data_IF_886169005263
#
_entry.id   IF_886169005263
#
_cell.length_a   1.000
_cell.length_b   1.000
_cell.length_c   1.000
_cell.angle_alpha   90.00
_cell.angle_beta   90.00
_cell.angle_gamma   90.00
#
_symmetry.space_group_name_H-M   'P 1'
#
loop_
_entity.id
_entity.type
_entity.pdbx_description
1 polymer ?
#
# COMPACT_ATOMS: atom_id res chain seq x y z
N UNK A 1 17.35 29.68 -8.73
CA UNK A 1 18.14 27.90 -7.90
C UNK A 1 16.90 27.41 -7.97
N UNK A 2 16.42 26.39 -9.09
CA UNK A 2 15.58 25.39 -8.92
C UNK A 2 15.48 24.85 -7.29
N UNK A 3 13.85 24.76 -7.10
CA UNK A 3 13.78 24.04 -5.70
C UNK A 3 12.60 22.94 -5.30
N UNK A 4 13.29 22.43 -5.59
CA UNK A 4 12.84 20.66 -5.96
C UNK A 4 11.92 19.79 -4.05
N UNK A 5 10.65 20.42 -4.11
CA UNK A 5 9.74 20.00 -2.80
C UNK A 5 9.51 18.29 -2.98
N UNK A 6 9.44 17.81 -1.98
CA UNK A 6 8.71 16.61 -2.28
C UNK A 6 7.81 16.26 -0.94
N UNK A 7 6.84 15.71 -1.26
CA UNK A 7 5.67 15.35 0.16
C UNK A 7 5.69 14.34 0.12
N UNK A 8 6.03 14.15 2.01
CA UNK A 8 5.80 12.39 2.00
C UNK A 8 7.40 11.91 2.66
N UNK A 9 7.59 11.45 3.37
CA UNK A 9 8.89 10.48 3.77
C UNK A 9 8.85 8.86 4.13
N UNK A 10 7.87 8.24 2.93
CA UNK A 10 7.42 7.31 3.06
C UNK A 10 8.60 6.35 1.56
N UNK A 11 7.70 4.98 1.61
CA UNK A 11 8.21 4.29 0.35
C UNK A 11 8.59 4.78 -1.05
N UNK A 12 8.14 6.14 -1.28
CA UNK A 12 8.42 6.79 -2.51
C UNK A 12 9.10 8.09 -2.94
N UNK A 13 8.96 8.74 -1.57
CA UNK A 13 9.33 9.90 -1.10
C UNK A 13 10.89 10.10 -0.83
N UNK A 14 10.85 9.34 0.02
CA UNK A 14 12.73 9.04 0.45
C UNK A 14 13.64 8.91 -0.76
N UNK A 15 12.93 7.36 -1.34
CA UNK A 15 14.17 7.01 -2.68
C UNK A 15 13.99 8.33 -3.40
N UNK A 16 13.21 8.97 -3.81
CA UNK A 16 12.77 10.17 -4.61
C UNK A 16 14.04 11.64 -3.88
N UNK A 17 14.06 11.73 -2.92
CA UNK A 17 14.69 12.37 -2.35
C UNK A 17 16.12 11.97 -2.22
N UNK A 18 16.54 10.43 -2.50
CA UNK A 18 17.48 10.08 -2.56
C UNK A 18 18.45 10.43 -4.12
N UNK A 19 17.72 9.43 -4.84
CA UNK A 19 17.60 9.41 -6.13
C UNK A 19 17.97 11.18 -7.10
N UNK A 20 17.08 12.06 -6.21
CA UNK A 20 17.17 13.22 -6.81
C UNK A 20 18.77 14.19 -6.03
N UNK A 21 19.06 14.19 -4.86
CA UNK A 21 20.24 14.60 -4.60
C UNK A 21 21.17 13.88 -5.29
N UNK A 22 21.05 12.73 -5.91
CA UNK A 22 22.49 11.79 -6.31
C UNK A 22 22.53 12.63 -7.80
N UNK A 23 21.89 13.00 -8.37
CA UNK A 23 21.67 13.70 -9.51
C UNK A 23 22.06 14.99 -9.51
N UNK A 24 21.38 15.62 -8.27
CA UNK A 24 21.26 17.38 -8.15
C UNK A 24 22.78 18.02 -9.17
N UNK A 25 22.76 19.14 -9.48
CA UNK A 25 23.52 19.96 -9.62
C UNK A 25 23.67 21.36 -8.66
N UNK A 26 25.08 21.43 -8.75
CA UNK A 26 25.19 23.03 -8.08
C UNK A 26 24.53 24.35 -8.26
N UNK A 27 23.65 24.50 -6.92
CA UNK A 27 22.10 25.41 -7.02
C UNK A 27 21.17 25.05 -6.71
N UNK A 28 20.98 23.78 -7.21
CA UNK A 28 19.52 22.74 -6.59
C UNK A 28 19.42 22.67 -5.48
N UNK A 29 18.49 22.68 -4.90
CA UNK A 29 17.64 22.79 -3.97
C UNK A 29 16.93 21.85 -3.57
N UNK A 30 16.33 20.44 -3.00
CA UNK A 30 15.80 19.67 -2.18
C UNK A 30 14.96 20.00 -1.09
N UNK A 31 13.95 19.84 -0.51
CA UNK A 31 13.48 19.33 0.58
C UNK A 31 11.97 18.51 0.65
N UNK A 32 12.27 17.97 1.58
CA UNK A 32 11.10 16.77 1.93
C UNK A 32 10.10 17.09 2.98
N UNK A 33 8.87 17.11 2.58
CA UNK A 33 8.14 17.97 3.97
C UNK A 33 7.21 16.35 4.34
N UNK A 34 7.27 16.36 5.72
CA UNK A 34 6.56 14.92 6.45
C UNK A 34 6.25 15.09 7.56
N UNK A 35 5.17 14.78 7.81
CA UNK A 35 4.43 14.94 8.98
C UNK A 35 4.96 14.34 10.02
N UNK A 36 6.08 13.36 9.59
CA UNK A 36 6.35 12.30 10.18
C UNK A 36 8.03 12.23 10.55
N UNK A 37 8.79 12.42 11.69
CA UNK A 37 10.14 12.48 11.87
C UNK A 37 10.76 10.66 11.69
N UNK A 38 10.44 9.81 11.29
CA UNK A 38 10.90 8.87 11.28
C UNK A 38 9.89 8.04 10.30
N UNK A 39 10.63 6.84 8.87
CA UNK A 39 9.76 5.68 8.28
C UNK A 39 10.79 4.64 8.65
N UNK A 40 9.25 3.72 8.94
CA UNK A 40 9.50 2.88 9.39
C UNK A 40 9.69 2.07 7.77
N UNK A 41 10.88 1.00 7.47
CA UNK A 41 11.57 -0.04 6.23
C UNK A 41 10.44 -0.78 6.47
N UNK A 42 9.68 -1.43 5.79
CA UNK A 42 9.33 -2.72 5.74
C UNK A 42 7.78 -2.97 5.24
N UNK A 43 7.71 -3.78 4.45
CA UNK A 43 6.08 -4.18 4.23
C UNK A 43 4.80 -4.44 5.76
N UNK A 44 4.02 -3.95 5.22
CA UNK A 44 2.93 -3.99 6.35
C UNK A 44 2.31 -5.65 6.33
N UNK A 45 3.27 -6.11 6.03
CA UNK A 45 2.90 -8.24 6.60
C UNK A 45 4.94 -8.87 7.04
N UNK A 46 4.40 -9.54 8.10
CA UNK A 46 3.04 -9.88 8.91
C UNK A 46 3.23 -9.11 10.52
N UNK A 47 2.59 -8.31 10.79
CA UNK A 47 2.22 -7.98 12.46
C UNK A 47 2.96 -9.14 13.39
N UNK A 48 3.43 -10.40 12.96
CA UNK A 48 3.85 -11.13 13.91
C UNK A 48 5.24 -10.98 13.44
N UNK A 49 5.69 -10.49 12.78
CA UNK A 49 7.57 -10.18 12.29
C UNK A 49 8.15 -8.95 12.48
N UNK A 50 6.68 -8.18 12.85
CA UNK A 50 6.94 -6.72 13.53
C UNK A 50 7.95 -5.91 14.60
N UNK A 51 8.17 -7.11 15.11
CA UNK A 51 8.66 -7.15 16.30
C UNK A 51 10.15 -6.48 15.69
N UNK A 52 10.71 -6.55 14.75
CA UNK A 52 11.99 -6.12 14.40
C UNK A 52 12.20 -5.01 13.08
N UNK A 53 10.97 -4.34 12.88
CA UNK A 53 11.31 -3.42 11.71
C UNK A 53 12.45 -2.31 12.16
N UNK A 54 13.15 -2.22 11.22
CA UNK A 54 14.17 -0.83 11.43
C UNK A 54 13.50 0.61 10.87
N UNK A 55 13.49 1.08 11.88
CA UNK A 55 13.16 3.09 12.17
C UNK A 55 14.28 3.47 11.58
N UNK A 56 13.77 4.43 10.57
CA UNK A 56 14.98 5.10 10.18
C UNK A 56 14.52 6.78 10.45
N UNK A 57 15.52 7.34 11.26
CA UNK A 57 15.54 8.98 11.54
C UNK A 57 15.45 9.69 9.97
N UNK A 58 14.38 10.26 9.53
CA UNK A 58 14.41 11.19 8.35
C UNK A 58 15.19 12.23 8.53
N UNK A 59 15.25 12.98 9.48
CA UNK A 59 16.17 13.95 9.24
C UNK A 59 17.67 14.09 9.10
N UNK A 60 18.24 12.58 10.02
CA UNK A 60 19.76 12.82 9.83
C UNK A 60 19.59 11.97 8.77
N UNK A 61 18.98 10.74 7.90
CA UNK A 61 19.55 10.19 6.95
C UNK A 61 19.04 10.79 5.68
N UNK A 62 18.37 12.13 5.60
CA UNK A 62 18.48 12.94 4.81
C UNK A 62 19.92 14.09 4.68
N UNK A 63 20.27 14.68 5.45
CA UNK A 63 21.01 15.27 6.04
C UNK A 63 22.49 14.77 5.36
N UNK A 64 22.89 13.78 5.21
CA UNK A 64 24.09 13.26 5.02
C UNK A 64 23.52 13.21 3.19
N UNK A 65 22.77 13.59 2.74
CA UNK A 65 22.23 13.19 1.18
C UNK A 65 22.74 15.35 0.68
N UNK A 66 22.34 16.26 1.88
CA UNK A 66 22.65 17.52 1.88
C UNK A 66 20.54 17.79 1.57
N UNK A 67 19.85 17.15 1.60
CA UNK A 67 18.20 17.26 1.57
C UNK A 67 17.91 17.76 2.85
N UNK A 68 17.01 18.88 2.35
CA UNK A 68 16.60 19.62 3.94
C UNK A 68 15.12 18.76 4.16
N UNK A 69 15.01 18.88 5.71
CA UNK A 69 13.66 18.32 6.08
C UNK A 69 12.95 18.94 6.40
N UNK A 70 11.21 19.04 6.60
CA UNK A 70 10.06 19.87 7.21
C UNK A 70 9.57 18.96 7.70
N UNK A 71 9.48 18.90 9.22
CA UNK A 71 8.85 17.74 9.74
C UNK A 71 7.35 18.24 10.29
N UNK A 72 7.15 19.38 9.53
CA UNK A 72 6.00 20.08 9.36
C UNK A 72 4.64 19.75 8.88
N UNK A 73 4.76 18.63 7.61
CA UNK A 73 3.90 18.21 6.96
C UNK A 73 3.20 19.36 6.42
N UNK A 74 2.53 18.56 5.00
CA UNK A 74 1.64 19.06 3.81
C UNK A 74 -0.13 19.51 4.68
N UNK A 75 -0.25 21.10 4.60
CA UNK A 75 -1.49 21.01 4.79
C UNK A 75 -2.41 21.76 3.83
N UNK A 76 -1.85 22.86 2.69
CA UNK A 76 -2.70 22.85 1.80
C UNK A 76 -1.46 23.23 0.32
N UNK A 77 -1.92 22.43 -0.41
CA UNK A 77 -0.95 22.54 -1.44
C UNK A 77 -1.41 23.97 -2.44
N UNK A 78 -0.96 24.99 -3.56
CA UNK A 78 -1.51 25.97 -3.72
C UNK A 78 -0.88 25.68 -5.16
N UNK A 79 -1.07 25.05 -5.90
CA UNK A 79 -0.48 25.06 -7.42
C UNK A 79 -0.12 26.01 -8.35
N UNK A 80 -1.08 26.99 -8.47
CA UNK A 80 -1.17 28.29 -9.17
C UNK A 80 -0.20 29.34 -8.46
N UNK A 81 0.25 28.97 -7.32
CA UNK A 81 1.90 29.93 -6.64
C UNK A 81 2.50 29.11 -6.74
N UNK A 82 2.68 28.12 -7.25
CA UNK A 82 3.63 27.08 -6.74
C UNK A 82 4.21 26.88 -5.16
N UNK A 83 3.26 27.13 -4.05
CA UNK A 83 3.52 27.32 -3.19
C UNK A 83 2.65 25.57 -2.40
N UNK A 84 3.30 25.60 -1.49
CA UNK A 84 2.91 24.56 -0.32
C UNK A 84 2.80 25.24 1.57
N UNK A 85 1.80 25.17 1.47
CA UNK A 85 1.47 25.47 3.23
C UNK A 85 1.71 24.44 4.05
N UNK A 86 2.54 24.67 4.91
CA UNK A 86 2.88 23.74 5.92
C UNK A 86 2.22 23.76 7.26
N UNK A 87 1.88 22.55 7.99
CA UNK A 87 1.01 22.40 9.39
C UNK A 87 1.36 23.35 10.51
N UNK A 88 2.75 24.07 10.21
CA UNK A 88 3.07 24.87 11.14
C UNK A 88 2.54 26.17 10.69
N UNK A 89 2.08 26.34 9.84
CA UNK A 89 1.64 28.13 9.09
C UNK A 89 2.44 28.59 8.14
N UNK A 90 3.68 27.70 8.45
CA UNK A 90 4.94 28.04 7.19
C UNK A 90 4.35 27.89 5.82
N UNK A 91 4.79 28.63 4.84
CA UNK A 91 5.06 28.24 3.72
C UNK A 91 6.62 27.81 2.98
N UNK A 92 6.25 27.22 1.84
CA UNK A 92 7.58 26.51 1.10
C UNK A 92 7.39 27.12 -0.17
N UNK A 93 7.62 27.60 -1.17
CA UNK A 93 7.63 28.00 -2.72
C UNK A 93 8.55 26.64 -3.13
N UNK A 94 8.06 26.18 -4.25
CA UNK A 94 8.48 25.11 -5.57
C UNK A 94 8.84 25.62 -6.77
N UNK A 95 9.81 25.29 -7.52
CA UNK A 95 9.67 25.10 -8.76
C UNK A 95 9.15 24.03 -9.17
N UNK A 96 9.60 22.68 -8.63
CA UNK A 96 9.04 20.89 -9.20
C UNK A 96 8.79 20.66 -8.08
N UNK A 97 7.70 20.04 -7.48
CA UNK A 97 6.72 19.48 -6.75
C UNK A 97 7.13 18.09 -7.36
N UNK A 98 7.19 16.90 -6.15
CA UNK A 98 7.20 15.75 -6.09
C UNK A 98 5.64 15.32 -4.87
N UNK A 99 4.27 14.41 -5.05
CA UNK A 99 4.08 14.10 -4.36
C UNK A 99 3.88 12.73 -4.27
N UNK A 100 4.33 12.56 -2.83
CA UNK A 100 4.75 10.93 -2.57
C UNK A 100 4.40 10.57 -1.12
N UNK A 101 3.12 11.15 -0.94
CA UNK A 101 2.69 10.76 0.86
C UNK A 101 1.71 9.62 0.86
N UNK A 102 1.87 8.85 -0.03
CA UNK A 102 0.76 7.40 -0.10
C UNK A 102 -0.73 8.23 0.13
N UNK A 103 -1.68 7.19 0.55
CA UNK A 103 -3.08 7.45 0.89
C UNK A 103 -2.86 7.68 2.33
N UNK A 104 -4.52 7.64 2.96
CA UNK A 104 -4.49 7.82 4.31
C UNK A 104 -6.13 6.65 4.39
N UNK A 105 -6.20 6.10 5.37
CA UNK A 105 -6.97 5.17 5.81
C UNK A 105 -8.18 5.98 6.04
N UNK A 106 -9.35 5.59 5.43
CA UNK A 106 -10.85 6.28 5.66
C UNK A 106 -11.37 5.17 6.53
N UNK A 107 -11.07 5.27 7.23
CA UNK A 107 -11.92 4.57 8.60
C UNK A 107 -13.45 4.94 9.21
N UNK A 108 -13.55 6.56 8.58
CA UNK A 108 -14.93 7.09 9.08
C UNK A 108 -15.54 6.86 7.82
N UNK A 109 -15.63 6.33 6.64
CA UNK A 109 -16.26 5.96 5.70
C UNK A 109 -17.26 4.88 6.45
N UNK A 110 -16.88 3.93 7.08
CA UNK A 110 -17.49 2.60 7.68
C UNK A 110 -17.71 2.96 9.56
N UNK A 111 -18.74 2.72 10.09
CA UNK A 111 -19.19 3.10 11.32
C UNK A 111 -18.62 1.75 12.34
N UNK A 112 -17.40 2.02 12.81
CA UNK A 112 -17.37 0.98 13.81
C UNK A 112 -15.51 0.70 13.08
N UNK A 113 -15.72 1.07 11.87
CA UNK A 113 -14.02 0.58 11.39
C UNK A 113 -12.91 0.96 12.16
N UNK A 114 -11.95 0.35 11.65
CA UNK A 114 -10.50 0.83 12.66
C UNK A 114 -10.29 0.74 14.06
N UNK A 115 -8.62 0.96 14.07
CA UNK A 115 -8.03 0.63 15.48
C UNK A 115 -8.50 1.84 16.40
N UNK A 116 -9.87 2.69 16.41
CA UNK A 116 -9.96 3.13 16.95
C UNK A 116 -12.19 3.31 17.60
N UNK A 117 -12.47 1.86 16.32
CA UNK A 117 -13.50 1.11 16.47
C UNK A 117 -13.35 -0.20 17.05
N UNK A 118 -13.81 -1.17 16.80
CA UNK A 118 -13.86 -1.88 16.76
C UNK A 118 -12.84 -3.21 15.69
N UNK A 119 -12.16 -2.62 15.03
CA UNK A 119 -11.13 -4.01 14.41
C UNK A 119 -9.95 -3.10 14.11
N UNK A 120 -9.32 -3.81 13.96
CA UNK A 120 -7.34 -3.88 13.82
C UNK A 120 -7.39 -3.23 12.20
N UNK A 121 -6.09 -2.67 11.71
CA UNK A 121 -5.56 -2.73 10.57
C UNK A 121 -3.80 -2.54 10.66
N UNK A 122 -3.29 -3.22 9.18
CA UNK A 122 -2.63 -2.97 9.03
C UNK A 122 -2.17 -1.66 7.99
N UNK A 123 -2.97 -1.26 7.88
CA UNK A 123 -2.20 -0.14 6.55
C UNK A 123 -1.35 1.32 7.15
N UNK A 124 -0.85 1.41 8.22
CA UNK A 124 -0.58 2.33 9.07
C UNK A 124 0.75 1.72 10.04
N UNK A 125 1.80 1.89 10.29
CA UNK A 125 3.07 1.18 11.41
C UNK A 125 2.36 1.46 12.77
N UNK A 126 1.92 2.98 12.83
CA UNK A 126 1.11 3.15 14.25
C UNK A 126 -0.02 2.11 14.59
N UNK A 127 -0.58 1.52 13.57
CA UNK A 127 -1.63 0.53 13.89
C UNK A 127 -0.88 -0.52 14.53
N UNK A 128 0.08 -0.89 13.86
CA UNK A 128 0.59 -2.78 13.82
C UNK A 128 0.83 -3.17 15.54
N UNK A 129 1.11 -1.94 16.26
CA UNK A 129 1.53 -2.65 17.99
C UNK A 129 0.04 -2.63 18.59
N UNK A 130 -1.22 -1.99 18.12
CA UNK A 130 -2.51 -2.39 18.43
C UNK A 130 -2.75 -3.70 17.87
N UNK A 131 -2.29 -3.88 16.69
CA UNK A 131 -2.57 -5.50 16.06
C UNK A 131 -2.23 -6.32 17.19
N UNK A 132 -0.89 -6.10 17.16
CA UNK A 132 0.18 -7.48 18.59
C UNK A 132 -0.81 -7.65 19.71
N UNK A 133 -1.10 -6.68 20.32
CA UNK A 133 -1.96 -5.99 21.43
C UNK A 133 -2.93 -6.73 21.47
N UNK A 134 -3.61 -6.50 20.64
CA UNK A 134 -5.06 -7.56 20.47
C UNK A 134 -4.99 -8.67 20.00
N UNK A 135 -4.21 -9.20 19.44
CA UNK A 135 -3.82 -10.61 18.90
C UNK A 135 -3.22 -11.68 20.38
N UNK A 136 -2.33 -11.00 21.08
CA UNK A 136 -2.26 -11.11 22.32
C UNK A 136 -3.37 -11.54 22.97
N UNK A 137 -4.07 -10.57 23.79
CA UNK A 137 -5.40 -10.62 24.50
C UNK A 137 -6.22 -11.23 23.81
N UNK A 138 -6.50 -11.82 22.72
CA UNK A 138 -7.15 -12.68 21.36
C UNK A 138 -6.88 -14.10 21.92
N UNK A 139 -5.52 -14.09 22.40
CA UNK A 139 -5.25 -15.60 22.32
C UNK A 139 -5.35 -16.12 23.65
N UNK A 140 -5.75 -14.96 24.83
CA UNK A 140 -6.15 -15.66 25.90
C UNK A 140 -7.36 -16.18 26.25
N UNK A 141 -8.42 -15.32 25.38
CA UNK A 141 -9.68 -15.78 25.40
C UNK A 141 -10.50 -16.06 23.58
N UNK A 142 -10.00 -17.05 23.01
CA UNK A 142 -9.89 -17.51 21.63
C UNK A 142 -11.50 -17.25 21.38
N UNK A 143 -11.72 -17.26 20.16
CA UNK A 143 -13.03 -17.15 19.56
C UNK A 143 -13.29 -17.16 17.88
N UNK A 144 -14.39 -16.48 17.51
CA UNK A 144 -14.41 -16.34 15.82
C UNK A 144 -13.48 -15.27 15.24
N UNK A 145 -12.57 -15.56 14.47
CA UNK A 145 -12.21 -13.88 14.07
C UNK A 145 -12.55 -13.47 12.25
N UNK A 146 -12.70 -12.79 11.94
CA UNK A 146 -12.88 -11.95 11.02
C UNK A 146 -11.62 -11.09 10.40
N UNK A 147 -11.25 -11.12 9.10
CA UNK A 147 -10.17 -10.51 8.33
C UNK A 147 -10.75 -10.49 7.11
N UNK A 148 -10.12 -9.66 6.70
CA UNK A 148 -10.48 -9.27 5.35
C UNK A 148 -10.54 -8.23 4.60
N UNK A 149 -10.91 -7.18 3.73
CA UNK A 149 -10.86 -5.86 2.86
C UNK A 149 -12.56 -5.56 2.37
N UNK A 150 -12.07 -4.11 3.29
CA UNK A 150 -13.72 -3.49 2.92
C UNK A 150 -13.58 -2.87 1.70
N UNK A 151 -15.30 -2.34 1.51
CA UNK A 151 -15.33 -1.98 -0.18
C UNK A 151 -14.01 -0.53 0.17
N UNK A 152 -13.97 0.39 -1.14
CA UNK A 152 -12.71 0.75 -1.53
C UNK A 152 -11.50 0.24 -0.96
N UNK A 153 -11.40 0.03 -0.71
CA UNK A 153 -9.77 -0.87 -0.23
C UNK A 153 -8.92 -0.73 -1.39
N UNK A 154 -7.99 -0.42 -1.45
CA UNK A 154 -6.69 -0.42 -3.13
C UNK A 154 -5.60 -1.29 -2.78
N UNK A 155 -6.07 -1.99 -1.44
CA UNK A 155 -4.63 -3.68 -1.73
C UNK A 155 -5.48 -4.62 -0.50
N UNK A 156 -5.98 -5.60 -1.25
CA UNK A 156 -6.18 -6.98 -0.66
C UNK A 156 -5.20 -7.52 -0.21
N UNK A 157 -3.96 -7.94 -0.81
CA UNK A 157 -3.59 -8.56 -0.79
C UNK A 157 -3.12 -9.06 0.76
N UNK A 158 -2.67 -7.97 1.66
CA UNK A 158 -2.02 -7.88 2.91
C UNK A 158 -3.40 -8.84 3.73
N UNK A 159 -4.69 -8.78 3.78
CA UNK A 159 -5.69 -9.28 4.03
C UNK A 159 -6.22 -10.58 3.92
N UNK A 160 -5.55 -11.39 2.54
CA UNK A 160 -5.34 -12.51 2.08
C UNK A 160 -3.96 -13.02 3.48
N UNK A 161 -2.82 -12.53 3.24
CA UNK A 161 -1.78 -12.91 4.13
C UNK A 161 -1.51 -13.09 5.71
N UNK A 162 -2.86 -11.85 5.96
CA UNK A 162 -3.03 -12.09 7.56
C UNK A 162 -4.19 -13.48 7.91
N UNK A 163 -4.74 -13.75 6.97
CA UNK A 163 -5.88 -14.40 7.18
C UNK A 163 -5.05 -15.99 7.30
N UNK A 164 -4.23 -16.08 5.92
CA UNK A 164 -3.38 -17.52 5.86
C UNK A 164 -2.44 -17.64 7.51
N UNK A 165 -1.51 -16.32 8.04
CA UNK A 165 -0.23 -16.08 9.25
C UNK A 165 -1.08 -16.47 10.29
N UNK A 166 -2.74 -15.96 10.50
CA UNK A 166 -3.37 -15.94 11.68
C UNK A 166 -3.60 -17.64 11.89
N UNK A 167 -4.29 -18.35 10.57
CA UNK A 167 -4.11 -19.61 10.79
C UNK A 167 -3.29 -20.30 11.04
N UNK A 168 -1.89 -20.28 10.29
CA UNK A 168 -1.06 -21.03 10.40
C UNK A 168 -0.43 -20.50 12.48
N UNK A 169 -0.53 -19.32 12.74
CA UNK A 169 -0.26 -19.15 14.15
C UNK A 169 -0.77 -19.97 14.79
N UNK A 170 -2.60 -20.20 14.78
CA UNK A 170 -3.96 -20.71 15.51
C UNK A 170 -3.01 -22.39 15.57
N UNK A 171 -2.92 -22.55 14.63
CA UNK A 171 -2.39 -24.07 14.14
C UNK A 171 -1.28 -24.79 15.06
N UNK A 172 -0.44 -23.92 14.88
CA UNK A 172 1.40 -23.89 15.53
C UNK A 172 0.75 -24.32 17.33
N UNK A 173 -0.26 -23.74 17.37
CA UNK A 173 -0.64 -23.46 18.99
C UNK A 173 -2.36 -24.70 19.36
N UNK A 174 -2.32 -25.15 18.01
CA UNK A 174 -3.51 -26.00 18.14
C UNK A 174 -4.71 -26.04 18.66
N UNK A 175 -4.94 -24.28 18.16
CA UNK A 175 -6.12 -23.69 18.18
C UNK A 175 -7.13 -23.55 16.69
N UNK A 176 -6.89 -24.20 16.09
CA UNK A 176 -7.37 -23.55 14.55
C UNK A 176 -8.47 -24.24 14.49
N UNK A 177 -9.00 -25.62 14.82
CA UNK A 177 -10.42 -26.53 15.37
C UNK A 177 -11.39 -25.72 15.61
N UNK A 178 -10.99 -24.83 16.87
CA UNK A 178 -11.84 -24.16 17.46
C UNK A 178 -11.88 -22.89 17.00
N UNK A 179 -11.11 -22.11 16.69
CA UNK A 179 -11.48 -20.70 16.33
C UNK A 179 -11.32 -20.60 14.81
N UNK A 180 -12.91 -20.69 14.20
CA UNK A 180 -12.95 -19.91 12.84
C UNK A 180 -12.65 -18.98 12.28
N UNK A 181 -12.27 -18.92 11.26
CA UNK A 181 -12.03 -17.56 10.71
C UNK A 181 -12.88 -17.32 9.15
N UNK A 182 -13.25 -16.01 9.17
CA UNK A 182 -14.03 -15.73 8.07
C UNK A 182 -13.69 -14.78 7.41
N UNK A 183 -12.92 -15.54 5.72
CA UNK A 183 -12.55 -13.98 4.82
C UNK A 183 -13.54 -13.35 4.64
N UNK A 184 -13.33 -11.67 4.64
CA UNK A 184 -14.25 -10.94 4.01
C UNK A 184 -14.12 -9.78 3.08
N UNK A 185 -14.09 -9.87 1.89
CA UNK A 185 -13.37 -9.17 0.84
C UNK A 185 -14.80 -8.54 -0.12
N UNK A 186 -14.26 -7.18 -0.64
CA UNK A 186 -15.33 -6.28 -1.67
C UNK A 186 -14.95 -6.79 -2.86
N UNK A 187 -14.16 -7.49 -3.17
CA UNK A 187 -13.72 -7.97 -4.47
C UNK A 187 -14.94 -8.74 -5.11
N UNK A 188 -15.24 -8.44 -6.14
CA UNK A 188 -16.06 -9.57 -7.20
C UNK A 188 -16.29 -11.13 -7.18
N UNK A 189 -14.91 -11.63 -6.57
CA UNK A 189 -14.34 -12.91 -6.46
C UNK A 189 -13.28 -12.71 -5.73
N UNK A 190 -13.09 -13.96 -4.90
CA UNK A 190 -11.75 -14.44 -4.43
C UNK A 190 -10.52 -14.18 -5.07
N UNK A 191 -9.47 -13.95 -5.03
CA UNK A 191 -8.35 -13.75 -5.74
C UNK A 191 -8.10 -12.51 -7.16
N UNK A 192 -9.27 -11.96 -7.08
CA UNK A 192 -9.10 -10.67 -8.20
C UNK A 192 -8.31 -9.54 -8.26
N UNK A 193 -7.80 -9.09 -6.62
CA UNK A 193 -6.51 -8.57 -6.29
C UNK A 193 -6.53 -7.18 -6.61
N UNK A 194 -7.98 -6.67 -6.95
CA UNK A 194 -7.66 -5.52 -7.72
C UNK A 194 -7.38 -5.05 -9.12
N UNK A 195 -6.82 -6.34 -9.93
CA UNK A 195 -6.36 -6.40 -11.39
C UNK A 195 -7.53 -7.11 -12.34
N UNK A 196 -8.34 -7.65 -12.13
CA UNK A 196 -9.21 -8.42 -12.09
C UNK A 196 -9.16 -9.98 -12.42
N UNK A 197 -8.10 -10.36 -11.47
CA UNK A 197 -7.64 -11.26 -11.33
C UNK A 197 -6.06 -11.66 -12.13
N UNK A 198 -5.20 -12.62 -11.61
CA UNK A 198 -4.39 -12.77 -12.18
C UNK A 198 -3.88 -14.17 -12.72
N UNK A 199 -3.54 -14.84 -13.72
CA UNK A 199 -3.88 -16.22 -14.35
C UNK A 199 -4.97 -16.84 -13.45
N UNK A 200 -4.46 -18.39 -12.51
CA UNK A 200 -5.13 -18.70 -11.93
C UNK A 200 -5.34 -18.37 -10.15
N UNK A 201 -5.64 -17.05 -10.08
CA UNK A 201 -5.65 -16.51 -8.58
C UNK A 201 -6.44 -17.11 -7.92
N UNK A 202 -7.77 -16.90 -8.69
CA UNK A 202 -8.90 -17.25 -8.13
C UNK A 202 -8.79 -18.53 -6.97
N UNK A 203 -8.50 -20.36 -8.50
CA UNK A 203 -8.90 -21.16 -8.03
C UNK A 203 -7.69 -21.40 -6.76
N UNK A 204 -6.91 -20.54 -6.82
CA UNK A 204 -5.73 -20.90 -6.00
C UNK A 204 -5.63 -20.15 -4.28
N UNK A 205 -6.41 -19.21 -4.29
CA UNK A 205 -6.55 -18.68 -3.06
C UNK A 205 -7.69 -19.27 -2.61
N UNK A 206 -8.56 -19.62 -3.15
CA UNK A 206 -9.81 -20.32 -3.41
C UNK A 206 -9.58 -21.61 -2.70
N UNK A 207 -8.83 -22.39 -3.30
CA UNK A 207 -7.91 -23.41 -2.75
C UNK A 207 -7.24 -23.33 -1.30
N UNK A 208 -6.87 -22.47 -1.08
CA UNK A 208 -5.66 -22.51 -0.09
C UNK A 208 -6.65 -22.03 1.28
N UNK A 209 -7.72 -21.23 0.85
CA UNK A 209 -8.56 -21.00 1.95
C UNK A 209 -9.68 -22.28 2.17
N UNK A 210 -10.31 -22.96 1.17
CA UNK A 210 -10.99 -24.14 1.61
C UNK A 210 -9.68 -25.42 2.42
N UNK A 211 -8.52 -25.29 1.82
CA UNK A 211 -7.37 -26.46 2.82
C UNK A 211 -6.92 -25.93 4.42
N UNK A 212 -8.11 -24.68 4.93
CA UNK A 212 -7.69 -24.37 6.16
C UNK A 212 -8.72 -23.92 6.95
N UNK A 213 -10.17 -24.36 6.19
CA UNK A 213 -11.19 -24.16 6.97
C UNK A 213 -12.03 -22.87 6.68
N UNK A 214 -10.92 -21.93 6.18
CA UNK A 214 -11.43 -20.51 6.16
C UNK A 214 -12.16 -20.20 5.07
N UNK A 215 -13.78 -19.80 5.37
CA UNK A 215 -14.81 -19.23 5.19
C UNK A 215 -14.55 -17.99 4.42
N UNK A 216 -15.20 -17.42 3.05
CA UNK A 216 -15.30 -16.25 2.60
C UNK A 216 -16.56 -15.85 2.01
N UNK A 217 -16.42 -15.00 2.60
CA UNK A 217 -17.93 -13.79 1.41
C UNK A 217 -17.07 -12.52 0.53
N UNK A 218 -17.11 -13.06 -0.54
CA UNK A 218 -17.02 -12.33 -1.50
C UNK A 218 -17.67 -11.10 -2.32
N UNK A 219 -17.52 -9.90 -2.68
CA UNK A 219 -18.53 -9.16 -3.26
C UNK A 219 -18.97 -8.56 -2.24
N UNK A 220 -18.50 -8.40 -1.08
CA UNK A 220 -18.95 -8.36 0.37
C UNK A 220 -19.00 -6.49 0.20
N UNK A 221 -20.26 -5.72 1.19
CA UNK A 221 -20.27 -4.48 1.30
C UNK A 221 -19.91 -4.94 2.98
N UNK A 222 -19.35 -4.20 3.90
CA UNK A 222 -19.34 -4.24 5.06
C UNK A 222 -20.41 -3.00 5.48
N UNK A 223 -21.69 -2.91 6.09
CA UNK A 223 -22.25 -1.78 6.74
C UNK A 223 -22.12 -1.24 7.87
N UNK A 224 -21.71 -1.70 8.72
CA UNK A 224 -21.59 -1.18 9.67
C UNK A 224 -20.81 -2.66 10.94
N UNK A 225 -19.60 -1.65 12.00
CA UNK A 225 -18.93 -2.50 12.56
C UNK A 225 -19.51 -2.42 14.19
N UNK A 226 -20.28 -3.13 15.10
CA UNK A 226 -20.57 -3.36 16.59
C UNK A 226 -19.69 -3.90 17.12
N UNK A 227 -19.34 -3.85 19.01
CA UNK A 227 -18.77 -4.65 19.24
C UNK A 227 -18.73 -6.17 19.09
N UNK A 228 -18.00 -7.15 18.93
CA UNK A 228 -18.07 -8.55 18.38
C UNK A 228 -18.95 -8.84 17.13
N UNK A 229 -19.62 -7.87 16.62
CA UNK A 229 -20.28 -8.20 15.70
C UNK A 229 -20.09 -7.29 14.47
N UNK A 230 -19.92 -8.12 13.12
CA UNK A 230 -19.52 -7.09 11.64
C UNK A 230 -20.92 -7.67 11.06
N UNK A 231 -21.50 -6.34 10.36
CA UNK A 231 -22.85 -6.42 9.69
C UNK A 231 -22.15 -6.63 7.88
N UNK A 232 -22.70 -7.25 7.44
CA UNK A 232 -22.22 -7.59 5.92
C UNK A 232 -23.48 -7.94 5.28
N UNK A 233 -22.99 -7.57 3.81
CA UNK A 233 -24.00 -7.81 2.52
C UNK A 233 -23.26 -8.18 1.48
N UNK A 234 -23.78 -8.99 1.01
CA UNK A 234 -23.16 -9.93 -0.33
C UNK A 234 -23.71 -8.80 -1.55
N UNK A 235 -23.08 -9.51 -2.52
CA UNK A 235 -22.87 -8.86 -3.74
C UNK A 235 -23.80 -7.25 -3.79
N UNK A 236 -22.27 -6.86 -3.48
CA UNK A 236 -22.04 -5.40 -3.18
C UNK A 236 -22.95 -4.50 -2.43
N UNK A 237 -24.04 -5.13 -1.98
CA UNK A 237 -25.01 -4.37 -0.76
C UNK A 237 -26.65 -4.67 -1.56
N UNK A 238 -26.75 -5.74 -2.09
CA UNK A 238 -27.90 -6.32 -2.99
C UNK A 238 -28.38 -7.92 -2.22
N UNK A 239 -27.47 -8.02 -1.57
CA UNK A 239 -27.45 -9.62 -1.30
C UNK A 239 -28.06 -9.80 0.08
N UNK A 240 -27.48 -11.15 0.64
CA UNK A 240 -28.15 -11.33 1.62
C UNK A 240 -27.12 -11.02 2.98
N UNK A 241 -27.71 -10.94 4.08
CA UNK A 241 -27.12 -10.20 5.08
C UNK A 241 -26.06 -10.87 6.20
N UNK A 242 -25.72 -11.13 6.99
CA UNK A 242 -24.97 -11.76 7.60
C UNK A 242 -24.72 -10.63 8.94
N UNK A 243 -24.37 -11.12 10.06
CA UNK A 243 -24.19 -10.77 11.01
C UNK A 243 -22.69 -11.68 11.55
N UNK A 244 -22.04 -11.48 11.52
CA UNK A 244 -20.26 -12.21 11.39
C UNK A 244 -19.76 -12.27 13.30
N UNK A 245 -20.08 -12.28 13.75
CA UNK A 245 -19.53 -12.67 15.55
C UNK A 245 -18.01 -13.00 15.78
N UNK A 246 -17.57 -11.81 16.03
CA UNK A 246 -15.75 -12.38 16.24
C UNK A 246 -15.20 -11.88 17.35
N UNK A 247 -14.07 -12.33 17.67
CA UNK A 247 -13.44 -11.91 18.91
C UNK A 247 -12.07 -10.84 18.70
N UNK A 248 -11.50 -11.63 17.44
CA UNK A 248 -10.67 -10.29 16.74
C UNK A 248 -11.18 -10.16 15.22
N UNK A 249 -11.07 -8.98 14.46
CA UNK A 249 -11.00 -8.59 13.20
C UNK A 249 -10.06 -7.50 13.45
N UNK A 250 -9.57 -7.82 11.49
CA UNK A 250 -8.61 -7.44 11.24
C UNK A 250 -9.00 -7.05 9.68
N UNK A 251 -9.22 -5.38 9.50
CA UNK A 251 -9.85 -5.14 8.11
C UNK A 251 -9.30 -4.10 7.23
N UNK A 252 -8.95 -4.37 5.62
CA UNK A 252 -8.38 -3.76 5.22
C UNK A 252 -9.29 -2.69 5.01
N UNK A 253 -9.12 -0.88 5.39
CA UNK A 253 -9.97 -0.29 4.94
C UNK A 253 -9.73 0.45 3.70
N UNK A 254 -11.06 1.32 3.54
CA UNK A 254 -10.88 2.36 2.23
C UNK A 254 -9.69 3.31 2.06
N UNK A 255 -9.50 3.79 1.08
CA UNK A 255 -8.63 4.68 1.48
C UNK A 255 -8.78 6.01 0.05
N UNK A 256 -8.26 7.14 0.68
CA UNK A 256 -8.34 8.31 0.35
C UNK A 256 -6.90 8.81 0.10
N UNK A 257 -7.27 10.31 -0.95
CA UNK A 257 -5.47 10.78 -0.81
C UNK A 257 -5.50 11.74 -0.01
N UNK A 258 -3.99 12.14 0.47
CA UNK A 258 -3.94 13.39 1.48
C UNK A 258 -5.06 14.81 1.33
N UNK A 259 -5.15 15.50 2.47
CA UNK A 259 -5.82 16.56 2.68
C UNK A 259 -5.41 17.49 2.02
N UNK A 260 -4.20 17.74 2.17
CA UNK A 260 -3.34 18.89 1.11
C UNK A 260 -3.67 19.20 -0.57
N UNK A 261 -4.44 17.96 -0.90
CA UNK A 261 -4.21 18.29 -2.27
C UNK A 261 -5.71 17.68 -2.59
N UNK A 262 -6.35 17.23 -1.80
CA UNK A 262 -8.07 17.03 -1.72
C UNK A 262 -8.72 18.23 -2.46
N UNK A 263 -9.68 17.95 -3.19
CA UNK A 263 -10.63 18.95 -4.41
C UNK A 263 -9.71 20.46 -4.90
N UNK A 264 -8.69 20.57 -5.31
CA UNK A 264 -7.94 21.06 -5.86
C UNK A 264 -7.84 20.31 -7.69
N UNK A 265 -9.08 21.11 -8.45
CA UNK A 265 -9.69 20.37 -9.49
C UNK A 265 -8.15 19.97 -10.40
N UNK A 266 -8.43 19.70 -11.58
CA UNK A 266 -7.37 18.70 -12.69
C UNK A 266 -6.12 18.48 -11.85
N UNK A 267 -6.01 18.38 -10.28
CA UNK A 267 -4.62 17.78 -9.76
C UNK A 267 -5.02 16.30 -8.99
N UNK A 268 -6.58 16.46 -8.12
CA UNK A 268 -6.80 15.21 -7.88
C UNK A 268 -7.76 15.23 -8.14
N UNK A 269 -8.74 13.35 -7.85
CA UNK A 269 -9.87 13.05 -8.48
C UNK A 269 -10.66 13.17 -7.29
N UNK A 270 -11.67 12.75 -7.19
CA UNK A 270 -12.61 12.72 -6.11
C UNK A 270 -12.68 12.37 -4.91
N UNK A 271 -11.56 11.58 -5.09
CA UNK A 271 -10.92 10.52 -3.70
C UNK A 271 -9.27 10.79 -3.30
N UNK A 272 -9.35 12.26 -3.89
CA UNK A 272 -7.95 13.02 -3.73
C UNK A 272 -6.82 11.71 -3.99
N UNK A 273 -6.57 11.30 -4.91
CA UNK A 273 -5.80 10.63 -5.67
C UNK A 273 -5.49 11.20 -6.80
N UNK A 274 -3.93 11.57 -6.81
CA UNK A 274 -3.13 12.48 -8.11
C UNK A 274 -3.23 11.58 -9.37
N UNK A 275 -4.05 13.21 -9.99
CA UNK A 275 -3.74 12.74 -11.56
C UNK A 275 -2.73 12.92 -12.28
N UNK A 276 -2.22 12.18 -12.75
CA UNK A 276 -1.11 11.99 -13.58
C UNK A 276 -0.96 11.39 -15.31
N UNK A 277 -0.16 11.99 -16.08
CA UNK A 277 -0.30 11.25 -17.37
C UNK A 277 0.76 10.09 -17.23
N UNK A 278 1.24 9.44 -18.78
CA UNK A 278 2.48 8.03 -18.78
C UNK A 278 3.40 8.60 -18.07
N UNK A 279 4.23 9.80 -17.61
CA UNK A 279 5.30 10.38 -17.12
C UNK A 279 5.33 10.82 -16.17
N UNK A 280 4.16 10.36 -15.19
CA UNK A 280 3.57 10.46 -13.51
C UNK A 280 3.54 12.14 -13.63
N UNK A 281 3.53 12.87 -14.60
CA UNK A 281 3.63 14.13 -14.27
C UNK A 281 2.05 15.06 -14.54
N UNK A 282 1.19 15.49 -13.51
CA UNK A 282 -0.15 16.06 -14.04
C UNK A 282 -0.22 16.90 -15.12
N UNK A 283 -1.26 16.79 -15.75
CA UNK A 283 -1.19 16.91 -17.17
C UNK A 283 -1.81 18.59 -17.00
N UNK A 284 -2.52 19.52 -15.77
CA UNK A 284 -2.54 20.54 -15.60
C UNK A 284 -1.88 21.50 -15.06
N UNK A 285 -0.91 21.01 -14.29
CA UNK A 285 0.08 21.32 -13.70
C UNK A 285 1.47 20.88 -14.12
N UNK A 286 2.47 20.67 -14.93
CA UNK A 286 3.25 20.10 -15.51
C UNK A 286 4.52 20.54 -14.99
N UNK A 287 4.42 20.93 -13.72
CA UNK A 287 5.85 21.09 -12.95
C UNK A 287 5.40 19.83 -11.25
N UNK A 288 4.20 19.49 -11.18
CA UNK A 288 4.19 18.58 -10.30
C UNK A 288 3.97 17.29 -10.98
N UNK A 289 4.41 16.51 -10.22
CA UNK A 289 4.61 14.82 -10.24
C UNK A 289 4.24 14.16 -9.47
N UNK A 290 3.81 12.88 -9.51
CA UNK A 290 3.78 11.94 -8.19
C UNK A 290 3.91 10.61 -8.40
N UNK A 291 3.90 10.20 -7.46
CA UNK A 291 4.79 8.29 -7.51
C UNK A 291 4.51 7.89 -5.90
N UNK A 292 3.98 6.45 -6.11
CA UNK A 292 3.60 5.65 -5.23
C UNK A 292 2.04 5.67 -5.00
N UNK A 293 1.54 5.20 -4.29
CA UNK A 293 0.26 4.87 -3.51
C UNK A 293 -0.54 6.02 -3.86
N UNK A 294 -0.18 7.64 -4.17
CA UNK A 294 -0.93 8.68 -3.77
C UNK A 294 -1.30 9.03 -5.27
N UNK A 295 -0.54 8.21 -5.84
CA UNK A 295 -1.49 8.65 -7.97
C UNK A 295 -2.76 7.85 -8.23
N UNK A 296 -3.80 8.25 -8.53
CA UNK A 296 -5.05 7.69 -9.27
C UNK A 296 -4.64 6.99 -10.15
N UNK A 297 -6.10 5.43 -10.12
CA UNK A 297 -5.02 4.36 -10.35
C UNK A 297 -5.79 4.73 -12.14
N UNK A 298 -5.34 4.88 -13.42
CA UNK A 298 -5.77 4.73 -14.27
C UNK A 298 -6.81 3.35 -15.03
N UNK A 299 -7.96 3.69 -15.08
CA UNK A 299 -8.87 3.01 -15.64
C UNK A 299 -8.03 2.14 -16.96
N UNK A 300 -7.32 2.15 -17.38
CA UNK A 300 -6.56 1.42 -18.79
C UNK A 300 -5.86 0.52 -18.78
N UNK A 301 -4.84 0.06 -17.06
CA UNK A 301 -4.13 -0.58 -16.80
C UNK A 301 -4.45 -1.52 -15.94
N UNK A 302 -4.76 -3.09 -16.16
CA UNK A 302 -5.31 -3.64 -15.16
C UNK A 302 -4.19 -3.90 -13.78
N UNK A 303 -2.91 -3.39 -14.17
CA UNK A 303 -2.03 -3.28 -12.73
C UNK A 303 -1.80 -2.55 -12.15
N UNK A 304 -2.20 -0.68 -12.54
CA UNK A 304 -1.93 0.30 -12.11
C UNK A 304 -2.58 0.32 -10.74
N UNK A 305 -3.40 -0.60 -10.46
CA UNK A 305 -4.26 -0.38 -9.20
C UNK A 305 -3.13 -0.80 -8.22
N UNK A 306 -2.10 -1.99 -8.47
CA UNK A 306 -1.06 -2.44 -6.99
C UNK A 306 -0.11 -1.51 -7.28
N UNK A 307 0.13 -1.04 -6.17
CA UNK A 307 1.10 0.14 -5.84
C UNK A 307 2.39 -0.93 -5.08
N UNK A 308 2.66 -2.22 -5.21
CA UNK A 308 4.03 -2.76 -4.72
C UNK A 308 5.09 -1.82 -4.43
N UNK A 309 5.83 -2.12 -3.31
CA UNK A 309 7.58 -1.13 -3.47
C UNK A 309 8.32 -1.48 -4.74
N UNK A 310 8.58 -2.72 -5.76
CA UNK A 310 8.94 -3.08 -6.96
C UNK A 310 8.25 -1.67 -7.63
N UNK A 311 7.01 -1.83 -8.17
CA UNK A 311 6.66 -0.81 -8.83
C UNK A 311 6.74 0.43 -8.14
N UNK A 312 6.87 0.69 -6.89
CA UNK A 312 7.20 2.21 -6.70
C UNK A 312 8.32 2.76 -6.94
N UNK A 313 9.62 1.99 -6.90
CA UNK A 313 10.71 2.26 -7.52
C UNK A 313 10.97 2.64 -8.76
N UNK A 314 10.06 1.61 -9.63
CA UNK A 314 9.78 1.97 -11.11
C UNK A 314 9.31 3.49 -11.31
N UNK A 315 7.79 3.90 -10.43
CA UNK A 315 7.80 5.09 -10.61
C UNK A 315 8.46 6.27 -10.13
N UNK A 316 9.32 5.84 -8.68
CA UNK A 316 10.43 7.20 -8.42
C UNK A 316 11.72 7.06 -9.63
N UNK A 317 11.88 6.04 -9.88
CA UNK A 317 13.24 5.98 -11.26
C UNK A 317 12.28 7.02 -12.32
N UNK A 318 10.91 6.69 -12.56
CA UNK A 318 10.71 7.43 -13.98
C UNK A 318 10.44 9.26 -13.50
N UNK A 319 10.06 9.80 -12.37
CA UNK A 319 9.85 10.82 -12.15
C UNK A 319 11.08 11.64 -11.85
N UNK A 320 11.99 10.42 -11.34
CA UNK A 320 13.36 11.31 -11.01
C UNK A 320 14.15 12.13 -12.62
N UNK A 321 13.89 10.83 -13.42
CA UNK A 321 14.74 10.93 -14.74
C UNK A 321 14.10 12.44 -15.70
N UNK A 322 12.64 12.31 -15.53
CA UNK A 322 11.47 13.46 -15.80
C UNK A 322 11.96 14.35 -15.43
N UNK A 323 12.24 14.50 -13.92
CA UNK A 323 12.50 15.75 -13.60
C UNK A 323 13.99 16.09 -14.12
N UNK A 324 14.70 15.35 -14.04
CA UNK A 324 15.92 15.81 -14.52
C UNK A 324 16.01 16.39 -15.80
N UNK A 325 15.30 15.78 -16.79
CA UNK A 325 14.89 16.02 -18.40
C UNK A 325 14.26 17.57 -18.56
N UNK A 326 13.03 17.80 -17.13
CA UNK A 326 12.52 19.27 -17.12
C UNK A 326 13.50 20.05 -16.86
N UNK A 327 14.31 20.22 -16.28
CA UNK A 327 15.17 21.22 -15.67
C UNK A 327 16.80 21.32 -16.31
N UNK A 328 16.84 20.74 -16.97
CA UNK A 328 17.54 20.09 -18.71
C UNK A 328 17.12 21.35 -19.82
N UNK A 329 15.74 21.25 -19.68
CA UNK A 329 14.79 21.99 -20.61
C UNK A 329 14.55 20.80 -21.82
N UNK A 330 15.06 19.33 -21.50
CA UNK A 330 14.18 18.92 -22.15
C UNK A 330 12.60 18.44 -21.89
N UNK A 331 12.35 17.64 -22.64
CA UNK A 331 10.45 17.04 -22.89
C UNK A 331 10.70 15.74 -21.65
N UNK A 332 9.50 15.63 -20.62
CA UNK A 332 9.99 14.31 -20.16
C UNK A 332 9.06 13.59 -20.95
N UNK A 333 9.73 12.39 -20.83
CA UNK A 333 8.91 11.24 -21.58
C UNK A 333 9.47 9.78 -21.09
N UNK A 334 9.78 9.78 -19.90
CA UNK A 334 10.43 8.67 -19.09
C UNK A 334 8.74 8.07 -18.33
N UNK A 335 8.35 6.28 -19.18
CA UNK A 335 7.26 5.84 -18.34
C UNK A 335 7.85 4.91 -17.25
N UNK A 336 7.25 4.85 -15.75
CA UNK A 336 7.47 3.55 -15.54
C UNK A 336 7.58 1.92 -15.96
N UNK A 337 8.48 1.51 -15.97
CA UNK A 337 7.90 -0.28 -16.35
C UNK A 337 6.88 -0.77 -15.46
N UNK A 338 5.27 -0.96 -15.45
CA UNK A 338 4.52 -1.73 -14.45
C UNK A 338 4.70 -3.29 -14.51
N UNK A 339 6.01 -3.75 -13.87
CA UNK A 339 6.15 -5.04 -13.91
C UNK A 339 5.92 -5.12 -12.34
N UNK A 340 4.85 -6.41 -11.89
CA UNK A 340 4.24 -6.69 -11.01
C UNK A 340 5.00 -7.73 -10.15
N UNK A 341 5.91 -7.93 -9.14
CA UNK A 341 6.67 -8.94 -8.45
C UNK A 341 5.89 -9.01 -7.25
N UNK A 342 5.12 -9.72 -7.00
CA UNK A 342 4.37 -10.21 -5.36
C UNK A 342 4.56 -11.56 -5.14
N UNK A 343 5.14 -11.39 -3.51
CA UNK A 343 5.06 -12.30 -2.49
C UNK A 343 4.15 -12.36 -2.05
N UNK A 344 3.46 -13.52 -1.38
CA UNK A 344 2.18 -13.56 -0.38
C UNK A 344 2.84 -14.62 0.65
N UNK A 345 2.70 -14.36 1.84
CA UNK A 345 3.31 -15.61 2.82
C UNK A 345 2.25 -16.90 2.86
N UNK A 346 2.02 -17.52 2.98
CA UNK A 346 0.86 -18.69 3.37
C UNK A 346 1.14 -19.06 4.87
N UNK A 347 2.10 -18.33 5.48
CA UNK A 347 2.16 -19.44 6.66
C UNK A 347 3.89 -20.37 6.73
N UNK A 348 3.20 -21.70 6.62
CA UNK A 348 3.96 -22.57 6.25
C UNK A 348 4.83 -23.16 4.35
N UNK A 349 4.43 -22.05 3.47
CA UNK A 349 4.66 -21.81 2.22
C UNK A 349 4.50 -20.47 1.66
N UNK A 350 4.55 -19.75 0.43
CA UNK A 350 4.63 -19.00 0.16
C UNK A 350 4.42 -18.93 -1.74
N UNK A 351 3.66 -18.14 -1.95
CA UNK A 351 3.14 -17.90 -3.24
C UNK A 351 3.97 -16.62 -3.75
N UNK A 352 4.77 -16.57 -5.03
CA UNK A 352 5.16 -15.70 -5.54
C UNK A 352 4.47 -15.45 -6.60
N UNK A 353 3.82 -14.21 -7.51
CA UNK A 353 3.86 -14.00 -9.06
C UNK A 353 4.48 -12.99 -9.79
N UNK A 354 4.56 -12.66 -10.88
CA UNK A 354 5.49 -12.18 -11.72
C UNK A 354 4.13 -11.59 -12.59
N UNK A 355 3.75 -10.33 -13.12
CA UNK A 355 3.19 -10.14 -14.29
C UNK A 355 3.66 -8.86 -15.44
N UNK A 356 3.70 -9.13 -16.15
CA UNK A 356 4.48 -7.94 -17.17
C UNK A 356 3.12 -6.98 -17.35
N UNK A 357 3.12 -5.86 -18.10
CA UNK A 357 2.66 -4.82 -18.40
C UNK A 357 1.08 -5.27 -19.26
N UNK A 358 1.55 -5.94 -20.16
CA UNK A 358 0.89 -6.89 -21.30
C UNK A 358 -0.08 -7.58 -20.95
N UNK A 359 -0.18 -7.63 -20.01
CA UNK A 359 -1.18 -8.74 -19.16
C UNK A 359 -0.94 -10.55 -19.80
N UNK A 360 -0.23 -10.23 -20.35
CA UNK A 360 -0.12 -11.46 -21.61
C UNK A 360 0.90 -12.61 -20.63
N UNK A 361 0.24 -13.36 -19.74
CA UNK A 361 0.62 -14.57 -19.79
C UNK A 361 1.58 -15.31 -21.18
N UNK A 362 2.62 -15.00 -21.11
CA UNK A 362 3.63 -16.12 -22.30
C UNK A 362 3.96 -17.04 -21.95
N UNK A 363 3.00 -18.22 -22.07
CA UNK A 363 3.43 -19.59 -21.78
C UNK A 363 5.05 -19.60 -21.57
N UNK A 364 5.03 -19.58 -23.12
CA UNK A 364 6.51 -19.67 -23.79
C UNK A 364 7.37 -19.05 -23.24
N UNK A 365 7.62 -18.01 -22.23
CA UNK A 365 8.88 -17.59 -21.48
C UNK A 365 8.84 -17.29 -20.07
N UNK A 366 7.85 -18.39 -19.30
CA UNK A 366 7.20 -18.96 -17.89
C UNK A 366 7.26 -17.46 -17.54
N UNK A 367 7.22 -16.23 -17.98
CA UNK A 367 7.52 -14.67 -17.43
C UNK A 367 5.79 -14.48 -16.04
N UNK A 368 4.30 -15.34 -16.50
CA UNK A 368 3.39 -15.19 -15.38
C UNK A 368 3.08 -16.44 -14.77
N UNK A 369 3.67 -16.43 -13.72
CA UNK A 369 3.28 -17.92 -12.68
C UNK A 369 3.55 -18.02 -11.63
N UNK A 370 2.85 -18.78 -10.34
CA UNK A 370 3.19 -18.53 -9.61
C UNK A 370 3.95 -19.62 -9.10
N UNK A 371 5.20 -19.22 -8.62
CA UNK A 371 6.02 -19.83 -7.77
C UNK A 371 5.54 -20.91 -6.49
N UNK A 372 5.53 -22.11 -6.65
CA UNK A 372 5.60 -22.44 -4.96
C UNK A 372 6.59 -22.35 -4.12
N UNK A 373 7.31 -21.52 -3.57
CA UNK A 373 8.21 -21.59 -2.42
C UNK A 373 7.73 -22.29 -0.98
N UNK A 374 8.52 -23.64 -0.92
CA UNK A 374 8.94 -24.44 -0.18
C UNK A 374 9.01 -24.24 1.14
N UNK A 375 9.52 -23.15 1.42
CA UNK A 375 10.13 -22.15 2.84
C UNK A 375 9.65 -20.62 2.35
N UNK A 376 8.97 -19.90 2.54
CA UNK A 376 9.13 -18.47 2.88
C UNK A 376 8.94 -18.17 4.32
N UNK A 377 10.04 -18.41 5.23
CA UNK A 377 10.27 -17.89 6.49
C UNK A 377 10.62 -16.32 5.60
N UNK A 378 9.62 -15.36 6.37
CA UNK A 378 9.94 -13.30 6.48
C UNK A 378 11.23 -13.65 7.42
N UNK A 379 11.77 -14.21 8.13
CA UNK A 379 13.05 -14.33 8.70
C UNK A 379 14.11 -14.69 8.27
N UNK A 380 14.30 -15.80 7.21
CA UNK A 380 15.43 -15.99 6.58
C UNK A 380 16.22 -14.95 5.52
N UNK A 381 15.42 -13.80 5.55
CA UNK A 381 15.74 -12.49 4.59
C UNK A 381 17.69 -12.01 5.28
N UNK A 382 18.39 -13.00 5.65
CA UNK A 382 19.49 -12.27 6.29
C UNK A 382 20.05 -12.64 5.28
N UNK A 383 20.28 -13.30 4.20
CA UNK A 383 21.65 -13.99 3.57
C UNK A 383 21.52 -13.16 1.67
N UNK A 384 20.38 -12.46 1.61
CA UNK A 384 20.89 -11.22 0.48
C UNK A 384 20.57 -12.23 -1.32
N UNK A 385 20.17 -13.83 -0.64
CA UNK A 385 20.12 -14.39 -2.42
C UNK A 385 19.03 -14.85 -2.61
N UNK A 386 18.25 -14.12 -3.83
CA UNK A 386 17.82 -13.99 -5.05
C UNK A 386 17.88 -14.96 -5.74
N UNK A 387 16.54 -16.11 -5.54
CA UNK A 387 17.61 -17.47 -6.80
C UNK A 387 17.51 -17.05 -8.00
N UNK A 388 18.62 -17.97 -8.56
CA UNK A 388 19.05 -17.53 -9.53
C UNK A 388 17.91 -17.38 -10.98
N UNK A 389 16.60 -17.73 -11.05
CA UNK A 389 15.72 -17.97 -11.75
C UNK A 389 14.77 -16.73 -12.20
N UNK A 390 14.91 -15.68 -10.94
CA UNK A 390 14.68 -14.50 -10.84
C UNK A 390 15.59 -13.40 -11.20
N UNK A 391 16.36 -13.60 -11.85
CA UNK A 391 17.67 -12.37 -12.17
C UNK A 391 17.41 -11.70 -13.80
#
# INVERSE_FOLDING_TARGET
>A
MPHIVIIGGGTAGLPAAHELADIARAGERITLVAGRTTFRAGSATPWISVRESTEIDLARNLERKGVGFSPAGARRLHPERNTLELGDGTSIGYDVLVIAAGPQPAFDQIEGLGPQGYTHSLCHADHLHGCVQGWDRFLESPGPVVVGAAQGASCFAPAYESAFLMHAELRRRGLHEAVPITFVTSEPFVGHLGVDGIADSRARLEAALRQRDITWIANARVERIEREVMHVVENGGAGPRHALEFRYAMMMPPFRGIDAVAGIEGLADKRGFVLVDECLRNPRYPNIYAAGATVASASSANLAGHKNAYMIDAMVNAVVRNIRDQLDGREPAAGPAWNLVRVTDLGAAGIAFVADPEGALRPETGAAGWVHLSRCSACDVGDGTIPAGLR
#
